data_IF_202807812026
#
_entry.id   IF_202807812026
#
_cell.length_a   1.000
_cell.length_b   1.000
_cell.length_c   1.000
_cell.angle_alpha   90.00
_cell.angle_beta   90.00
_cell.angle_gamma   90.00
#
_symmetry.space_group_name_H-M   'P 1'
#
loop_
_entity.id
_entity.type
_entity.pdbx_description
1 polymer ?
#
# COMPACT_ATOMS: atom_id res chain seq x y z
N UNK A 1 -6.49 7.11 -11.32
CA UNK A 1 -5.21 7.18 -10.49
C UNK A 1 -3.92 6.96 -11.77
N UNK A 2 -2.85 7.64 -11.53
CA UNK A 2 -1.36 7.32 -11.97
C UNK A 2 -0.54 6.52 -11.04
N UNK A 3 -0.11 5.35 -12.38
CA UNK A 3 0.72 4.58 -11.44
C UNK A 3 2.41 4.55 -11.64
N UNK A 4 3.11 5.65 -10.75
CA UNK A 4 4.23 6.24 -11.00
C UNK A 4 5.68 5.13 -10.89
N UNK A 5 6.45 5.03 -11.75
CA UNK A 5 7.80 4.19 -11.80
C UNK A 5 8.87 5.48 -11.26
N UNK A 6 9.58 5.12 -10.10
CA UNK A 6 10.36 5.85 -9.71
C UNK A 6 11.29 6.54 -11.04
N UNK A 7 11.39 5.55 -12.15
CA UNK A 7 12.14 6.47 -13.12
C UNK A 7 11.34 7.67 -13.58
N UNK A 8 10.25 7.52 -13.53
CA UNK A 8 9.48 9.02 -14.13
C UNK A 8 9.77 10.09 -13.48
N UNK A 9 10.17 9.97 -12.03
CA UNK A 9 10.01 11.07 -11.20
C UNK A 9 11.64 11.56 -11.42
N UNK A 10 12.44 10.62 -11.49
CA UNK A 10 13.91 10.96 -11.29
C UNK A 10 14.24 11.46 -13.39
N UNK A 11 13.25 11.09 -14.12
CA UNK A 11 13.67 11.92 -15.47
C UNK A 11 12.67 13.19 -15.02
N UNK A 12 11.60 13.63 -14.35
CA UNK A 12 11.03 15.01 -14.02
C UNK A 12 12.38 15.65 -13.15
N UNK A 13 12.63 15.14 -12.26
CA UNK A 13 13.95 15.97 -11.59
C UNK A 13 14.97 16.46 -12.36
N UNK A 14 15.43 15.66 -13.17
CA UNK A 14 16.90 15.79 -13.85
C UNK A 14 16.69 16.59 -15.35
N UNK A 15 15.22 16.84 -15.55
CA UNK A 15 14.48 17.49 -16.98
C UNK A 15 15.48 16.57 -18.20
N UNK A 16 15.19 15.23 -18.09
CA UNK A 16 15.21 14.61 -18.58
C UNK A 16 13.69 14.16 -19.73
N UNK A 17 14.23 13.60 -20.77
CA UNK A 17 13.19 13.10 -21.71
C UNK A 17 12.33 12.09 -21.06
N UNK A 18 11.29 11.61 -21.81
CA UNK A 18 10.53 10.72 -21.57
C UNK A 18 9.23 10.47 -22.54
N UNK A 19 9.31 8.86 -22.97
CA UNK A 19 9.02 7.92 -24.12
C UNK A 19 7.70 7.48 -23.59
N UNK A 20 6.53 7.41 -24.36
CA UNK A 20 5.25 7.00 -24.31
C UNK A 20 5.27 6.03 -25.50
N UNK A 21 5.11 4.97 -25.00
CA UNK A 21 5.05 3.45 -24.97
C UNK A 21 3.63 3.11 -24.97
N UNK A 22 3.70 2.28 -26.37
CA UNK A 22 2.23 1.38 -26.67
C UNK A 22 2.07 -0.28 -26.10
N UNK A 23 1.64 -0.58 -24.50
CA UNK A 23 1.75 -1.90 -24.52
C UNK A 23 2.29 -3.13 -25.17
N UNK A 24 1.23 -3.01 -26.21
CA UNK A 24 1.53 -4.13 -27.36
C UNK A 24 2.56 -4.28 -28.21
N UNK A 25 3.38 -2.96 -28.39
CA UNK A 25 4.75 -2.74 -28.84
C UNK A 25 5.95 -3.19 -28.12
N UNK A 26 5.49 -2.50 -27.00
CA UNK A 26 6.09 -2.93 -25.42
C UNK A 26 6.01 -3.33 -24.57
N UNK A 27 5.49 -4.72 -24.54
CA UNK A 27 5.15 -5.87 -23.62
C UNK A 27 5.48 -5.69 -22.15
N UNK A 28 5.55 -5.95 -21.07
CA UNK A 28 6.32 -6.48 -19.90
C UNK A 28 6.24 -4.92 -18.86
N UNK A 29 6.04 -4.18 -19.74
CA UNK A 29 6.28 -2.98 -18.91
C UNK A 29 5.26 -2.59 -17.42
N UNK A 30 4.24 -3.33 -17.45
CA UNK A 30 3.12 -3.11 -16.80
C UNK A 30 3.38 -4.58 -15.43
N UNK A 31 4.17 -5.48 -16.26
CA UNK A 31 4.40 -6.70 -15.22
C UNK A 31 5.84 -6.79 -14.69
N UNK A 32 6.47 -5.93 -14.84
CA UNK A 32 8.31 -5.68 -14.25
C UNK A 32 8.14 -4.34 -13.13
N UNK A 33 8.66 -4.20 -12.00
CA UNK A 33 8.74 -2.98 -11.71
C UNK A 33 10.39 -2.59 -11.13
N UNK A 34 10.99 -1.16 -10.32
CA UNK A 34 12.19 -1.04 -10.28
C UNK A 34 13.05 -1.46 -11.15
N UNK A 35 14.67 -1.90 -10.75
CA UNK A 35 15.45 -2.35 -11.71
C UNK A 35 15.57 -3.02 -13.16
N UNK A 36 14.35 -3.89 -13.17
CA UNK A 36 13.68 -4.43 -14.20
C UNK A 36 12.88 -4.14 -15.13
N UNK A 37 12.16 -3.18 -14.96
CA UNK A 37 11.01 -2.35 -15.29
C UNK A 37 12.29 -1.06 -15.64
N UNK A 38 13.53 -0.92 -15.43
CA UNK A 38 14.19 0.37 -15.94
C UNK A 38 15.09 -0.14 -17.47
N UNK A 39 15.42 -1.27 -16.99
CA UNK A 39 16.52 -2.00 -17.90
C UNK A 39 15.65 -2.60 -19.18
N UNK A 40 13.92 -2.66 -18.96
CA UNK A 40 13.23 -2.80 -20.02
C UNK A 40 12.40 -1.72 -20.60
N UNK A 41 12.88 -0.56 -20.19
CA UNK A 41 12.22 0.64 -20.42
C UNK A 41 13.16 1.63 -21.41
N UNK A 42 14.38 1.23 -20.92
CA UNK A 42 15.62 1.97 -21.54
C UNK A 42 16.08 1.03 -22.84
N UNK A 43 15.15 -0.05 -22.64
CA UNK A 43 15.85 -1.11 -23.72
C UNK A 43 14.69 -0.56 -24.73
N UNK A 44 13.29 -0.61 -24.24
CA UNK A 44 12.61 0.35 -25.57
C UNK A 44 12.52 1.67 -25.97
N UNK A 45 13.49 1.92 -25.19
CA UNK A 45 13.32 3.31 -25.38
C UNK A 45 14.48 3.81 -26.52
N UNK A 46 15.11 3.09 -26.83
CA UNK A 46 16.65 2.97 -28.02
C UNK A 46 15.85 2.31 -29.04
N UNK A 47 14.82 1.23 -29.08
CA UNK A 47 14.45 0.66 -29.80
C UNK A 47 13.19 1.57 -30.46
N UNK A 48 12.56 2.02 -30.31
CA UNK A 48 11.57 2.71 -30.12
C UNK A 48 11.89 4.64 -31.35
N UNK A 49 13.29 5.00 -30.84
CA UNK A 49 14.27 5.86 -30.95
C UNK A 49 14.57 6.03 -32.69
N UNK A 50 14.85 4.49 -33.04
CA UNK A 50 15.30 4.06 -34.55
C UNK A 50 13.91 3.38 -34.76
N UNK A 51 13.07 3.39 -34.41
CA UNK A 51 11.38 2.89 -35.05
C UNK A 51 10.65 4.04 -35.60
N UNK A 52 10.16 4.91 -34.96
CA UNK A 52 9.28 5.84 -34.70
C UNK A 52 9.78 7.48 -35.18
N UNK A 53 10.94 7.57 -34.77
CA UNK A 53 11.69 9.06 -34.93
C UNK A 53 10.61 9.50 -34.28
N UNK A 54 11.20 9.98 -32.72
CA UNK A 54 10.82 10.97 -31.67
C UNK A 54 9.17 11.42 -31.71
N UNK A 55 8.65 10.97 -32.27
CA UNK A 55 7.10 11.24 -32.22
C UNK A 55 6.28 11.54 -30.84
N UNK A 56 6.64 10.10 -30.26
CA UNK A 56 6.13 9.31 -28.79
C UNK A 56 7.12 10.05 -27.61
N UNK A 57 8.29 10.85 -28.04
CA UNK A 57 9.25 11.17 -27.09
C UNK A 57 8.72 12.47 -26.32
N UNK A 58 9.08 13.31 -25.08
CA UNK A 58 7.90 14.38 -25.05
C UNK A 58 9.60 14.47 -23.63
N UNK A 59 9.14 15.77 -23.10
CA UNK A 59 10.21 16.42 -21.61
C UNK A 59 9.43 15.42 -20.76
N UNK A 60 10.08 14.85 -19.80
CA UNK A 60 8.97 14.04 -19.03
C UNK A 60 8.26 15.98 -17.57
N UNK A 61 9.06 17.40 -17.86
CA UNK A 61 8.32 17.82 -16.93
C UNK A 61 6.92 18.57 -17.67
N UNK A 62 6.86 18.55 -19.32
CA UNK A 62 5.55 18.61 -19.69
C UNK A 62 4.90 17.96 -19.46
N UNK A 63 4.60 16.57 -19.31
CA UNK A 63 3.70 15.46 -18.87
C UNK A 63 3.11 16.04 -17.33
N UNK A 64 4.42 16.04 -16.47
CA UNK A 64 4.23 16.81 -15.13
C UNK A 64 3.91 17.99 -14.90
N UNK A 65 3.77 18.71 -15.40
CA UNK A 65 2.95 19.83 -15.28
C UNK A 65 1.63 19.46 -16.21
N UNK A 66 1.14 18.90 -16.81
CA UNK A 66 0.27 18.48 -17.28
C UNK A 66 -0.61 17.84 -16.23
N UNK A 67 -0.20 16.75 -15.43
CA UNK A 67 -0.76 16.35 -14.55
C UNK A 67 -0.82 17.42 -13.18
N UNK A 68 -0.11 18.11 -12.87
CA UNK A 68 -0.33 19.04 -11.79
C UNK A 68 -1.45 20.02 -11.94
N UNK A 69 -1.74 20.62 -13.26
CA UNK A 69 -2.71 21.19 -14.05
C UNK A 69 -4.09 20.59 -13.62
N UNK A 70 -3.77 19.20 -14.13
CA UNK A 70 -5.34 18.56 -13.68
C UNK A 70 -5.70 18.18 -12.68
N UNK A 71 -5.03 18.28 -11.44
CA UNK A 71 -4.64 18.23 -10.04
C UNK A 71 -5.16 19.45 -9.26
N UNK A 72 -4.50 20.56 -10.28
CA UNK A 72 -5.53 21.82 -9.68
C UNK A 72 -6.61 22.08 -10.10
N UNK A 73 -6.79 21.79 -10.87
CA UNK A 73 -8.39 21.99 -11.56
C UNK A 73 -9.59 20.61 -11.13
N UNK A 74 -9.18 19.66 -10.92
CA UNK A 74 -10.28 18.59 -10.90
C UNK A 74 -9.89 17.79 -9.26
N UNK A 75 -8.76 18.05 -8.94
CA UNK A 75 -8.72 16.96 -7.85
C UNK A 75 -7.61 15.74 -7.60
N UNK A 76 -7.39 15.35 -9.50
CA UNK A 76 -7.45 14.53 -10.16
C UNK A 76 -6.21 14.27 -11.36
N UNK A 77 -5.54 13.60 -11.37
CA UNK A 77 -5.50 12.00 -10.85
C UNK A 77 -4.71 11.70 -9.64
N UNK A 78 -5.26 11.23 -8.75
CA UNK A 78 -4.43 10.57 -7.72
C UNK A 78 -3.14 9.56 -8.48
N UNK A 79 -2.13 10.02 -7.29
CA UNK A 79 -0.55 9.41 -7.22
C UNK A 79 -0.06 8.53 -6.52
N UNK A 80 0.00 7.49 -6.71
CA UNK A 80 1.07 6.64 -6.15
C UNK A 80 2.10 5.55 -7.18
N UNK A 81 2.93 5.31 -6.15
CA UNK A 81 3.90 4.82 -6.78
C UNK A 81 4.27 3.46 -6.44
N UNK A 82 4.38 3.20 -8.13
CA UNK A 82 4.61 1.52 -8.27
C UNK A 82 5.44 1.18 -7.98
N UNK A 83 7.23 1.10 -7.72
CA UNK A 83 8.05 0.63 -7.14
C UNK A 83 8.08 0.84 -5.55
N UNK A 84 7.38 1.43 -4.64
CA UNK A 84 7.13 1.97 -3.23
C UNK A 84 6.53 0.63 -3.26
N UNK A 85 5.00 0.47 -3.96
CA UNK A 85 4.15 -0.47 -3.45
C UNK A 85 4.81 -1.85 -3.56
N UNK A 86 5.40 -2.30 -4.94
CA UNK A 86 5.48 -3.38 -4.94
C UNK A 86 7.17 -4.01 -4.04
N UNK A 87 8.26 -3.00 -4.05
CA UNK A 87 9.13 -3.23 -3.00
C UNK A 87 8.78 -3.65 -1.60
N UNK A 88 7.42 -3.08 -1.20
CA UNK A 88 7.63 -2.86 0.26
C UNK A 88 5.23 -4.02 0.61
N UNK A 89 5.94 -4.82 -0.42
CA UNK A 89 4.10 -5.53 -0.25
C UNK A 89 4.99 -6.69 0.37
N UNK A 90 4.20 -7.42 1.09
CA UNK A 90 4.19 -8.67 1.68
C UNK A 90 3.45 -9.40 0.49
N UNK A 91 2.66 -9.11 -0.60
CA UNK A 91 2.37 -10.11 -1.71
C UNK A 91 3.54 -9.94 -2.60
N UNK A 92 4.82 -9.22 -2.49
CA UNK A 92 5.45 -9.39 -3.74
C UNK A 92 6.06 -10.84 -4.14
N UNK A 93 5.80 -11.83 -3.64
CA UNK A 93 5.96 -13.53 -3.90
C UNK A 93 4.32 -13.40 -4.73
N UNK A 94 3.48 -12.92 -5.37
CA UNK A 94 2.53 -13.10 -6.01
C UNK A 94 2.81 -12.76 -7.56
N UNK A 95 3.63 -11.85 -7.62
CA UNK A 95 3.85 -11.47 -8.76
C UNK A 95 3.79 -9.30 -8.64
N UNK A 96 3.89 -8.59 -10.15
CA UNK A 96 3.81 -7.31 -9.86
C UNK A 96 2.20 -6.97 -9.43
N UNK A 97 1.94 -5.55 -9.02
CA UNK A 97 1.01 -5.59 -8.18
C UNK A 97 0.61 -4.19 -9.21
N UNK A 98 -0.53 -3.56 -10.15
CA UNK A 98 -0.67 -3.02 -10.69
C UNK A 98 -1.73 -2.10 -10.51
N UNK A 99 -2.21 -2.01 -9.69
CA UNK A 99 -3.00 -0.82 -9.70
C UNK A 99 -3.42 -0.63 -7.36
N UNK A 100 -3.82 0.17 -7.84
CA UNK A 100 -4.87 0.05 -6.12
C UNK A 100 -5.88 0.35 -6.27
N UNK A 101 -6.83 0.85 -5.62
CA UNK A 101 -8.56 1.11 -5.27
C UNK A 101 -8.91 1.86 -5.55
N UNK A 102 -10.16 2.12 -5.31
CA UNK A 102 -11.21 3.61 -5.84
C UNK A 102 -9.86 4.42 -4.22
N UNK A 103 -9.67 4.06 -3.36
CA UNK A 103 -9.08 5.35 -2.20
C UNK A 103 -7.79 5.54 -2.34
N UNK A 104 -7.27 4.51 -2.72
CA UNK A 104 -5.42 4.45 -2.75
C UNK A 104 -4.65 4.17 -1.77
N UNK A 105 -5.85 3.25 -0.60
CA UNK A 105 -4.93 2.71 0.66
C UNK A 105 -4.82 1.22 0.21
N UNK A 106 -5.50 0.21 -0.51
CA UNK A 106 -5.51 -0.84 -1.21
C UNK A 106 -4.40 -1.13 -1.91
N UNK A 107 -3.03 -1.88 -1.85
CA UNK A 107 -2.04 -2.48 -2.29
C UNK A 107 -2.08 -3.64 -2.40
N UNK A 108 -3.16 -4.83 -3.27
CA UNK A 108 -3.10 -6.05 -3.69
C UNK A 108 -2.95 -6.69 -4.88
N UNK A 109 -2.38 -7.57 -4.96
CA UNK A 109 -2.05 -8.64 -6.35
C UNK A 109 -3.38 -8.97 -7.00
N UNK A 110 -3.32 -8.01 -7.97
CA UNK A 110 -4.41 -8.90 -8.97
C UNK A 110 -3.95 -9.40 -10.73
N UNK A 111 -5.23 -10.37 -10.98
CA UNK A 111 -4.21 -11.21 -12.19
C UNK A 111 -5.43 -11.55 -13.19
N UNK A 112 -5.62 -12.11 -13.80
CA UNK A 112 -6.82 -12.44 -15.02
C UNK A 112 -7.56 -13.81 -14.13
N UNK A 113 -6.98 -14.26 -13.12
CA UNK A 113 -7.84 -15.44 -12.51
C UNK A 113 -8.66 -14.36 -11.01
N UNK A 114 -7.99 -13.36 -10.86
CA UNK A 114 -7.90 -12.94 -9.49
C UNK A 114 -7.89 -11.67 -9.26
N UNK A 115 -9.17 -11.28 -8.70
CA UNK A 115 -9.79 -9.98 -8.38
C UNK A 115 -9.55 -9.55 -7.12
N UNK A 116 -8.85 -8.83 -6.05
CA UNK A 116 -8.75 -8.49 -5.05
C UNK A 116 -9.49 -8.13 -4.66
N UNK A 117 -10.27 -7.97 -2.97
CA UNK A 117 -11.06 -8.14 -2.33
C UNK A 117 -10.35 -7.25 -1.28
N UNK A 118 -10.82 -5.97 -0.54
CA UNK A 118 -11.09 -5.39 0.45
C UNK A 118 -11.58 -5.59 1.83
N UNK A 119 -11.20 -6.16 2.73
CA UNK A 119 -11.78 -6.24 3.83
C UNK A 119 -12.00 -5.41 5.18
N UNK A 120 -12.46 -4.30 5.06
CA UNK A 120 -12.58 -2.97 6.02
C UNK A 120 -13.08 -2.91 7.75
N UNK A 121 -12.32 -2.64 8.56
CA UNK A 121 -12.81 -2.03 9.77
C UNK A 121 -12.11 -0.87 10.08
N UNK A 122 -12.21 0.38 11.20
CA UNK A 122 -11.67 1.36 11.29
C UNK A 122 -11.94 1.56 12.93
N UNK A 123 -10.99 1.91 14.09
CA UNK A 123 -10.89 1.81 14.81
C UNK A 123 -11.24 3.21 15.78
N UNK A 124 -11.98 3.69 16.28
CA UNK A 124 -12.62 4.91 16.94
C UNK A 124 -11.06 5.51 17.60
N UNK A 125 -9.73 6.20 17.35
CA UNK A 125 -8.73 6.20 18.44
C UNK A 125 -9.26 6.95 19.27
N UNK A 126 -10.59 7.99 19.66
CA UNK A 126 -10.87 8.82 20.44
C UNK A 126 -11.51 8.15 21.99
N UNK A 127 -11.64 6.95 21.64
CA UNK A 127 -12.41 5.81 22.44
C UNK A 127 -11.13 5.50 23.57
N UNK A 128 -10.02 5.47 23.26
CA UNK A 128 -8.88 5.44 24.09
C UNK A 128 -8.14 6.36 24.99
N UNK A 129 -8.46 7.69 25.15
CA UNK A 129 -8.49 8.73 25.71
C UNK A 129 -9.12 9.26 26.87
N UNK A 130 -8.07 8.49 28.04
CA UNK A 130 -8.98 9.52 29.13
C UNK A 130 -8.48 11.05 29.49
N UNK A 131 -9.48 11.85 29.28
CA UNK A 131 -9.47 13.37 29.20
C UNK A 131 -8.81 13.71 30.16
N UNK A 132 -8.93 13.55 31.55
CA UNK A 132 -8.47 13.88 33.08
C UNK A 132 -7.26 13.46 33.09
N UNK A 133 -6.76 12.55 32.49
CA UNK A 133 -5.47 12.01 33.23
C UNK A 133 -4.50 12.48 31.94
N UNK A 134 -5.54 13.12 30.85
CA UNK A 134 -4.54 13.07 29.27
C UNK A 134 -3.96 12.16 28.63
N UNK A 135 -4.10 11.04 29.09
CA UNK A 135 -3.12 9.43 28.85
C UNK A 135 -4.49 9.08 27.98
N UNK A 136 -3.64 7.75 27.25
CA UNK A 136 -3.93 7.04 25.50
C UNK A 136 -3.71 5.84 26.32
N UNK A 137 -4.87 5.17 26.32
CA UNK A 137 -4.98 3.82 26.65
C UNK A 137 -4.54 2.26 25.37
N UNK A 138 -3.00 2.28 25.31
CA UNK A 138 -2.38 1.55 24.46
C UNK A 138 -2.89 -0.56 24.56
N UNK A 139 -3.37 -0.66 26.05
CA UNK A 139 -3.69 -1.81 26.19
C UNK A 139 -4.92 -2.37 25.51
N UNK A 140 -6.02 -0.92 26.23
CA UNK A 140 -7.32 -1.49 25.15
C UNK A 140 -7.33 -1.24 23.57
N UNK A 141 -5.83 -0.44 23.01
CA UNK A 141 -6.03 -0.35 21.51
C UNK A 141 -5.74 -1.52 21.07
N UNK A 142 -5.26 -2.39 21.99
CA UNK A 142 -4.08 -3.53 21.50
C UNK A 142 -5.15 -4.51 21.43
N UNK A 143 -6.21 -4.69 22.49
CA UNK A 143 -7.32 -5.65 22.94
C UNK A 143 -8.07 -5.64 21.76
N UNK A 144 -8.63 -4.36 21.20
CA UNK A 144 -9.93 -3.98 20.51
C UNK A 144 -8.65 -4.69 18.60
N UNK A 145 -7.72 -4.04 18.36
CA UNK A 145 -7.30 -4.43 17.45
C UNK A 145 -7.46 -5.66 17.11
N UNK A 146 -7.00 -7.02 18.35
CA UNK A 146 -7.02 -8.71 18.15
C UNK A 146 -8.53 -8.68 17.54
N UNK A 147 -9.15 -8.29 18.62
CA UNK A 147 -10.58 -8.39 18.05
C UNK A 147 -11.27 -8.11 16.79
N UNK A 148 -10.48 -7.30 15.96
CA UNK A 148 -11.12 -6.67 14.63
C UNK A 148 -10.21 -7.46 14.08
N UNK A 149 -9.16 -8.09 13.99
CA UNK A 149 -8.40 -8.92 13.18
C UNK A 149 -9.45 -10.08 12.99
N UNK A 150 -9.35 -10.94 14.26
CA UNK A 150 -10.54 -11.91 13.95
C UNK A 150 -11.36 -11.63 13.65
N UNK A 151 -12.47 -10.75 13.57
CA UNK A 151 -13.44 -10.37 12.90
C UNK A 151 -13.40 -10.41 11.06
N UNK A 152 -12.35 -9.11 10.56
CA UNK A 152 -12.23 -9.36 9.32
C UNK A 152 -11.60 -10.59 8.62
N UNK A 153 -11.26 -11.36 9.65
CA UNK A 153 -10.39 -12.79 8.83
C UNK A 153 -12.03 -13.54 9.08
N UNK A 154 -13.09 -13.52 9.49
CA UNK A 154 -14.21 -14.05 9.66
C UNK A 154 -15.22 -13.73 8.83
N UNK A 155 -14.96 -12.22 8.27
CA UNK A 155 -15.62 -11.83 7.30
C UNK A 155 -15.35 -12.53 5.70
N UNK A 156 -14.25 -12.86 5.83
CA UNK A 156 -13.67 -13.61 4.48
C UNK A 156 -14.29 -14.65 4.53
N UNK A 157 -14.55 -15.60 5.25
CA UNK A 157 -15.55 -17.08 4.92
C UNK A 157 -16.77 -16.90 4.98
N UNK A 158 -17.19 -16.08 5.19
CA UNK A 158 -18.54 -15.58 5.75
C UNK A 158 -19.28 -14.48 4.65
N UNK A 159 -18.59 -13.88 3.92
CA UNK A 159 -18.95 -13.30 2.66
C UNK A 159 -19.60 -13.45 1.69
N UNK A 160 -20.30 -12.90 1.28
CA UNK A 160 -20.91 -12.77 -0.60
C UNK A 160 -20.03 -12.56 -1.52
N UNK A 161 -19.40 -13.74 -2.52
CA UNK A 161 -18.50 -12.98 -3.42
C UNK A 161 -19.28 -12.67 -4.96
N UNK A 162 -19.33 -11.82 -5.16
CA UNK A 162 -20.34 -11.42 -6.24
C UNK A 162 -19.14 -12.28 -8.13
N UNK A 163 -18.59 -12.31 -7.73
CA UNK A 163 -17.68 -13.26 -9.04
C UNK A 163 -16.82 -14.33 -8.31
N UNK A 164 -16.41 -15.10 -9.09
CA UNK A 164 -15.59 -16.14 -8.46
C UNK A 164 -14.49 -15.78 -8.94
N UNK A 165 -13.39 -15.26 -9.41
CA UNK A 165 -11.83 -14.73 -9.22
C UNK A 165 -12.10 -13.51 -7.81
N UNK A 166 -12.84 -13.62 -7.09
CA UNK A 166 -13.26 -12.41 -5.68
C UNK A 166 -12.38 -13.54 -5.12
N UNK A 167 -13.72 -14.30 -4.84
CA UNK A 167 -13.16 -15.34 -3.83
C UNK A 167 -12.13 -16.20 -3.76
N UNK A 168 -12.12 -16.51 -5.12
CA UNK A 168 -10.85 -17.34 -5.29
C UNK A 168 -9.64 -16.46 -4.78
N UNK A 169 -8.90 -15.19 -4.97
CA UNK A 169 -8.12 -14.24 -4.39
C UNK A 169 -8.44 -14.01 -3.05
N UNK A 170 -9.32 -13.62 -2.18
CA UNK A 170 -9.64 -13.69 -1.09
C UNK A 170 -9.15 -15.18 -0.06
N UNK A 171 -9.84 -15.83 -0.56
CA UNK A 171 -9.58 -17.61 0.61
C UNK A 171 -7.97 -17.97 -0.11
N UNK A 172 -7.19 -17.52 -1.29
CA UNK A 172 -5.78 -17.70 -1.08
C UNK A 172 -4.80 -16.76 -0.57
N UNK A 173 -5.34 -14.94 -0.60
CA UNK A 173 -3.99 -14.37 0.27
C UNK A 173 -5.20 -14.18 1.77
N UNK A 174 -6.01 -14.05 1.80
CA UNK A 174 -6.66 -14.22 3.26
C UNK A 174 -6.61 -12.43 3.36
N UNK A 175 -6.37 -11.30 2.62
CA UNK A 175 -6.02 -9.53 2.99
C UNK A 175 -6.95 -8.99 4.06
N UNK A 176 -6.80 -8.37 4.73
CA UNK A 176 -7.51 -7.30 5.69
C UNK A 176 -7.20 -6.08 5.45
N UNK A 177 -8.04 -4.80 5.79
CA UNK A 177 -7.43 -3.79 5.79
C UNK A 177 -8.20 -2.92 7.60
N UNK A 178 -7.25 -3.08 8.16
CA UNK A 178 -7.83 -1.98 9.50
C UNK A 178 -6.76 -0.85 9.59
N UNK A 179 -8.19 0.08 9.41
CA UNK A 179 -7.96 1.69 9.72
C UNK A 179 -8.25 2.27 10.66
N UNK A 180 -8.06 3.49 11.08
CA UNK A 180 -8.38 4.36 12.30
C UNK A 180 -9.20 5.14 11.39
N UNK A 181 -10.05 6.12 13.00
CA UNK A 181 -10.65 7.04 12.91
C UNK A 181 -10.84 8.08 13.91
N UNK A 182 -10.91 9.44 13.85
CA UNK A 182 -11.10 9.95 15.26
C UNK A 182 -9.45 10.73 15.79
N UNK A 183 -8.35 10.54 14.75
CA UNK A 183 -7.05 10.50 15.25
C UNK A 183 -6.89 12.17 15.40
N UNK A 184 -7.80 13.31 14.58
CA UNK A 184 -7.64 14.64 14.56
C UNK A 184 -8.23 14.56 16.54
N UNK A 185 -9.10 14.54 16.29
CA UNK A 185 -10.71 14.39 17.78
C UNK A 185 -9.55 13.96 19.10
N UNK A 186 -8.86 13.00 18.65
CA UNK A 186 -7.41 12.03 20.04
C UNK A 186 -6.68 13.29 20.10
N UNK A 187 -5.63 13.78 19.28
CA UNK A 187 -5.00 14.64 19.25
C UNK A 187 -5.69 16.60 20.52
N UNK A 188 -6.58 16.56 19.84
CA UNK A 188 -7.79 17.49 20.70
C UNK A 188 -7.89 17.12 21.80
N UNK A 189 -8.40 16.17 22.36
CA UNK A 189 -8.66 15.49 23.47
C UNK A 189 -7.38 15.70 24.51
N UNK A 190 -6.04 15.16 23.57
CA UNK A 190 -5.12 15.09 24.66
C UNK A 190 -4.34 16.52 24.45
N UNK A 191 -5.03 17.59 23.93
CA UNK A 191 -4.57 18.93 23.64
C UNK A 191 -3.28 19.18 23.20
N UNK A 192 -2.92 18.10 22.40
CA UNK A 192 -1.96 17.82 21.20
C UNK A 192 -1.97 19.01 19.85
N UNK A 193 -1.30 19.91 19.79
CA UNK A 193 -1.38 20.65 18.37
C UNK A 193 -0.94 19.19 17.30
N UNK A 194 -1.33 19.17 15.87
CA UNK A 194 -1.42 18.67 15.12
C UNK A 194 0.33 18.11 14.84
N UNK A 195 0.75 18.92 14.62
CA UNK A 195 2.03 19.36 14.07
C UNK A 195 3.07 19.51 15.27
N UNK A 196 3.03 18.96 16.86
CA UNK A 196 3.71 18.74 17.79
C UNK A 196 4.35 17.40 18.17
N UNK A 197 5.86 17.60 18.41
CA UNK A 197 6.37 16.20 18.38
C UNK A 197 5.66 14.87 19.32
N UNK A 198 4.51 15.92 20.46
CA UNK A 198 3.90 14.64 20.79
C UNK A 198 2.78 14.03 20.04
N UNK A 199 1.90 15.04 19.22
CA UNK A 199 1.17 14.15 18.01
C UNK A 199 2.03 13.04 17.12
N UNK A 200 3.09 13.42 17.15
CA UNK A 200 3.80 13.00 15.68
C UNK A 200 4.71 11.32 16.73
N UNK A 201 4.91 11.90 17.65
CA UNK A 201 4.85 10.11 18.98
C UNK A 201 3.74 9.71 19.00
N UNK A 202 2.66 10.17 19.25
CA UNK A 202 1.49 9.42 19.82
C UNK A 202 1.45 8.58 18.29
N UNK A 203 1.05 9.15 16.87
CA UNK A 203 1.15 8.73 15.76
C UNK A 203 1.74 7.66 15.49
N UNK A 204 3.18 7.49 15.79
CA UNK A 204 3.90 6.51 15.71
C UNK A 204 3.18 5.27 16.41
N UNK A 205 3.35 5.26 17.65
CA UNK A 205 2.83 4.78 18.84
C UNK A 205 1.40 3.83 18.45
N UNK A 206 0.48 4.37 18.20
CA UNK A 206 -0.91 3.94 17.84
C UNK A 206 -0.52 3.26 16.76
N UNK A 207 0.37 3.41 15.60
CA UNK A 207 -0.10 2.59 14.22
C UNK A 207 1.11 1.10 14.64
N UNK A 208 2.05 1.45 15.67
CA UNK A 208 2.93 0.55 15.60
C UNK A 208 2.27 -0.68 16.83
N UNK A 209 1.42 -0.11 17.20
CA UNK A 209 0.24 -0.72 18.73
C UNK A 209 -0.81 -1.46 17.59
N UNK A 210 -1.04 -0.90 16.00
CA UNK A 210 -2.41 -1.58 16.10
C UNK A 210 -1.28 -2.65 14.81
N UNK A 211 -0.23 -2.92 14.69
CA UNK A 211 0.30 -3.22 13.29
C UNK A 211 0.82 -4.19 14.26
N UNK A 212 1.60 -4.85 15.49
CA UNK A 212 1.93 -5.67 16.34
C UNK A 212 0.80 -6.41 16.78
N UNK A 213 -0.52 -5.96 17.30
CA UNK A 213 -1.14 -6.67 17.67
C UNK A 213 -2.67 -7.26 16.64
N UNK A 214 -2.64 -6.85 15.29
CA UNK A 214 -2.81 -7.33 14.50
C UNK A 214 -1.81 -8.60 13.71
N UNK A 215 -1.08 -8.20 13.82
CA UNK A 215 0.33 -9.81 13.45
C UNK A 215 0.06 -10.48 14.49
N UNK A 216 0.03 -10.31 15.69
CA UNK A 216 0.08 -11.15 16.99
C UNK A 216 -1.22 -11.90 16.81
N UNK A 217 -2.64 -11.62 16.85
CA UNK A 217 -3.60 -12.35 16.44
C UNK A 217 -3.85 -12.87 15.10
N UNK A 218 -3.09 -12.48 14.29
CA UNK A 218 -2.81 -13.49 12.65
C UNK A 218 -2.15 -14.30 12.86
N UNK A 219 -0.86 -14.41 13.66
CA UNK A 219 -0.64 -15.56 14.06
C UNK A 219 -1.39 -16.64 14.83
N UNK A 220 -1.46 -15.92 15.76
CA UNK A 220 -2.87 -16.87 16.77
C UNK A 220 -3.59 -17.82 15.90
N UNK A 221 -4.60 -16.79 14.73
CA UNK A 221 -5.17 -17.53 13.79
C UNK A 221 -4.73 -18.79 12.82
N UNK A 222 -3.11 -18.51 12.40
CA UNK A 222 -2.60 -19.27 12.01
C UNK A 222 -1.95 -20.74 12.42
N UNK A 223 -1.85 -20.54 13.46
CA UNK A 223 -1.56 -21.58 14.73
C UNK A 223 -2.86 -22.50 14.67
N UNK A 224 -3.80 -21.99 15.15
CA UNK A 224 -5.57 -22.86 14.70
C UNK A 224 -5.41 -23.15 13.49
N UNK A 225 -5.33 -22.63 12.51
CA UNK A 225 -6.08 -22.91 11.30
C UNK A 225 -5.22 -23.04 10.15
N UNK A 226 -4.04 -23.05 10.23
CA UNK A 226 -2.55 -22.90 9.18
C UNK A 226 -2.70 -21.23 8.53
N UNK A 227 -1.61 -20.89 8.59
CA UNK A 227 -1.18 -20.03 7.66
C UNK A 227 -2.17 -19.91 6.25
N UNK A 228 -2.20 -18.94 5.62
CA UNK A 228 -3.05 -18.33 4.19
C UNK A 228 -2.00 -19.31 3.02
N UNK A 229 -2.71 -19.94 2.16
CA UNK A 229 -2.07 -20.45 1.19
C UNK A 229 -0.77 -20.15 0.49
N UNK A 230 -0.65 -18.99 0.45
CA UNK A 230 0.53 -18.28 -0.12
C UNK A 230 1.01 -17.35 0.60
N UNK A 231 1.48 -18.04 2.34
CA UNK A 231 2.48 -17.57 2.94
C UNK A 231 3.44 -17.40 3.07
N UNK A 232 4.16 -18.92 2.11
CA UNK A 232 5.34 -19.32 1.91
C UNK A 232 6.07 -18.86 0.70
N UNK A 233 7.16 -18.23 0.79
CA UNK A 233 8.21 -17.63 -0.10
C UNK A 233 7.52 -15.76 0.23
N UNK A 234 6.34 -15.35 0.87
CA UNK A 234 6.88 -14.16 1.27
C UNK A 234 7.28 -13.45 1.88
N UNK A 235 7.73 -12.59 2.07
CA UNK A 235 8.40 -11.56 3.06
C UNK A 235 8.57 -11.57 4.41
N UNK A 236 7.54 -11.76 4.94
CA UNK A 236 6.60 -12.32 6.41
C UNK A 236 7.52 -13.93 6.48
N UNK A 237 7.26 -14.72 5.71
CA UNK A 237 7.87 -16.25 6.02
C UNK A 237 9.31 -16.04 5.64
N UNK A 238 9.94 -15.35 5.91
CA UNK A 238 11.16 -14.80 6.05
C UNK A 238 11.87 -14.27 6.70
N UNK A 239 11.30 -13.69 7.93
CA UNK A 239 11.04 -12.69 9.28
C UNK A 239 10.75 -11.50 8.99
N UNK A 240 10.60 -10.73 7.69
CA UNK A 240 10.41 -9.44 7.25
C UNK A 240 9.50 -8.64 7.18
N UNK A 241 9.22 -8.31 7.93
CA UNK A 241 7.76 -7.53 8.46
C UNK A 241 7.96 -5.78 7.58
N UNK A 242 6.77 -5.16 7.85
CA UNK A 242 6.68 -4.11 6.78
C UNK A 242 7.92 -3.00 6.90
N UNK A 243 8.20 -2.67 8.60
CA UNK A 243 9.25 -1.79 8.51
C UNK A 243 10.26 -2.24 8.56
N UNK A 244 11.06 -3.56 8.13
CA UNK A 244 12.08 -3.97 7.88
C UNK A 244 12.75 -3.88 6.04
N UNK A 245 10.80 -3.89 5.51
CA UNK A 245 11.07 -3.46 3.87
C UNK A 245 11.31 -1.87 4.15
N UNK A 246 11.38 -1.11 4.56
CA UNK A 246 11.53 0.41 4.88
C UNK A 246 12.60 0.86 5.25
N UNK A 247 13.66 -0.53 5.91
CA UNK A 247 15.06 -0.07 6.29
C UNK A 247 14.71 0.46 7.68
N UNK A 248 13.55 0.93 8.45
CA UNK A 248 13.90 1.07 9.82
C UNK A 248 13.57 0.44 11.07
N UNK A 249 14.34 1.08 12.06
CA UNK A 249 14.67 0.55 13.53
C UNK A 249 13.33 0.54 14.49
N UNK A 250 13.10 -0.57 14.58
CA UNK A 250 11.75 -0.39 15.82
C UNK A 250 12.26 0.12 16.96
N UNK A 251 11.82 0.83 18.01
CA UNK A 251 12.72 1.11 19.26
C UNK A 251 12.09 -0.19 20.04
N UNK A 252 13.19 -0.74 20.56
CA UNK A 252 12.51 -2.28 21.37
C UNK A 252 12.55 -1.25 22.82
N UNK A 253 11.60 -0.36 23.64
CA UNK A 253 12.03 -0.04 24.79
C UNK A 253 10.69 -0.04 25.08
#
# INVERSE_FOLDING_TARGET
>A
AIWVPDLFMRRVKENKKWTLMCPNECPGLSESWGEEFEKLYLKYEQEEEKKIGNKNIIQAQDLWFSILQSQIETGTPYMLYKDACNSKSNQQNLGTIKCSNLCCEIVEYTSKDEVAVCNLASIALCRFVDVEKQFFDFDELRRITKIITENLDKIIDRNYYPVKEAQYSNFRHRPIGIGVQGLADTFMLLRYPYESKQAKDLNKRIFETIYHSALEMSIELAKKYGPYKTFEGSPASKGLLQFDLWNTKVDNT
#
